data_IF_552353885977
#
_entry.id   IF_552353885977
#
_cell.length_a   1.000
_cell.length_b   1.000
_cell.length_c   1.000
_cell.angle_alpha   90.00
_cell.angle_beta   90.00
_cell.angle_gamma   90.00
#
_symmetry.space_group_name_H-M   'P 1'
#
loop_
_entity.id
_entity.type
_entity.pdbx_description
1 polymer ?
#
# COMPACT_ATOMS: atom_id res chain seq x y z
N UNK A 1 -2.28 8.79 2.60
CA UNK A 1 -2.68 8.15 1.44
C UNK A 1 -4.16 8.30 2.53
N UNK A 2 -5.02 9.19 1.73
CA UNK A 2 -6.26 9.30 1.84
C UNK A 2 -7.33 8.58 1.03
N UNK A 3 -7.85 7.66 1.55
CA UNK A 3 -9.17 6.60 1.19
C UNK A 3 -10.02 7.39 -0.01
N UNK A 4 -9.76 8.34 -0.12
CA UNK A 4 -10.72 9.01 -1.44
C UNK A 4 -9.84 8.62 -2.72
N UNK A 5 -8.97 9.50 -2.64
CA UNK A 5 -7.65 9.77 -3.58
C UNK A 5 -7.66 8.17 -4.24
N UNK A 6 -7.65 7.26 -3.36
CA UNK A 6 -7.63 5.83 -3.55
C UNK A 6 -8.80 5.16 -4.54
N UNK A 7 -9.38 5.23 -4.13
CA UNK A 7 -11.10 4.84 -4.76
C UNK A 7 -11.04 5.42 -6.65
N UNK A 8 -10.34 6.80 -6.49
CA UNK A 8 -10.63 7.42 -7.69
C UNK A 8 -9.53 7.22 -9.11
N UNK A 9 -8.63 6.03 -8.41
CA UNK A 9 -7.45 5.14 -8.97
C UNK A 9 -8.10 4.26 -9.77
N UNK A 10 -7.50 3.69 -10.79
CA UNK A 10 -7.88 2.89 -11.42
C UNK A 10 -7.19 1.30 -10.68
N UNK A 11 -7.71 0.01 -11.33
CA UNK A 11 -7.15 -0.76 -10.85
C UNK A 11 -5.52 -1.41 -10.87
N UNK A 12 -5.48 -1.21 -12.04
CA UNK A 12 -3.91 -1.24 -12.56
C UNK A 12 -3.04 -0.23 -12.01
N UNK A 13 -3.57 1.22 -11.72
CA UNK A 13 -2.77 1.96 -10.60
C UNK A 13 -2.49 1.73 -9.42
N UNK A 14 -3.64 1.36 -9.10
CA UNK A 14 -3.78 0.76 -6.77
C UNK A 14 -2.47 -0.54 -7.53
N UNK A 15 -2.22 -1.09 -8.27
CA UNK A 15 -1.65 -2.15 -8.37
C UNK A 15 -0.07 -1.68 -8.00
N UNK A 16 0.34 -0.93 -9.08
CA UNK A 16 1.32 -0.42 -9.06
C UNK A 16 1.71 0.35 -8.31
N UNK A 17 1.27 1.06 -7.77
CA UNK A 17 1.22 1.77 -6.45
C UNK A 17 1.21 0.92 -5.35
N UNK A 18 0.86 -0.78 -5.34
CA UNK A 18 1.13 -1.80 -4.16
C UNK A 18 2.62 -2.06 -4.30
N UNK A 19 2.78 -2.27 -5.49
CA UNK A 19 4.15 -2.76 -6.00
C UNK A 19 5.22 -1.85 -5.57
N UNK A 20 4.66 -0.23 -5.63
CA UNK A 20 5.74 0.65 -4.91
C UNK A 20 6.10 0.63 -3.61
N UNK A 21 4.82 0.53 -2.59
CA UNK A 21 4.64 0.17 -1.32
C UNK A 21 5.42 -0.87 -0.74
N UNK A 22 5.36 -2.33 -1.77
CA UNK A 22 5.80 -3.72 -0.98
C UNK A 22 7.70 -2.94 -1.28
N UNK A 23 8.06 -2.45 -2.25
CA UNK A 23 9.30 -2.01 -2.28
C UNK A 23 9.78 -1.46 -1.17
N UNK A 24 9.42 -0.65 -0.93
CA UNK A 24 9.01 0.87 0.36
C UNK A 24 9.65 -0.24 1.47
N UNK A 25 8.72 -0.88 1.89
CA UNK A 25 8.17 -2.07 3.04
C UNK A 25 9.79 -2.71 2.98
N UNK A 26 10.20 -3.56 1.76
CA UNK A 26 11.53 -4.46 1.82
C UNK A 26 12.54 -3.21 2.36
N UNK A 27 12.86 -2.29 1.52
CA UNK A 27 13.58 -1.64 2.56
C UNK A 27 13.89 -1.37 3.62
N UNK A 28 12.86 -0.45 3.90
CA UNK A 28 12.56 0.00 5.39
C UNK A 28 12.72 -1.71 6.33
N UNK A 29 12.41 -2.88 5.86
CA UNK A 29 12.87 -3.94 7.08
C UNK A 29 14.38 -4.06 6.71
N UNK A 30 14.81 -3.95 5.40
CA UNK A 30 16.44 -4.08 5.43
C UNK A 30 17.22 -3.28 6.66
N UNK A 31 16.67 -1.77 5.98
CA UNK A 31 17.44 -0.65 6.94
C UNK A 31 16.81 -1.09 8.43
N UNK A 32 15.52 -1.51 8.51
CA UNK A 32 15.83 -2.13 10.01
C UNK A 32 16.63 -3.29 10.78
N UNK A 33 16.87 -4.36 9.55
CA UNK A 33 17.84 -5.62 10.16
C UNK A 33 19.86 -5.30 10.06
N UNK A 34 19.72 -3.58 9.49
CA UNK A 34 21.12 -3.58 9.78
C UNK A 34 21.36 -2.46 10.63
N UNK A 35 20.23 -2.14 11.27
CA UNK A 35 20.29 -1.29 12.59
C UNK A 35 20.08 0.27 11.99
N UNK A 36 20.03 0.23 11.28
CA UNK A 36 20.36 1.92 10.31
C UNK A 36 18.39 2.69 10.20
N UNK A 37 17.75 2.32 10.48
CA UNK A 37 16.26 2.75 10.47
C UNK A 37 16.21 3.97 11.26
N UNK A 38 15.75 5.12 10.43
CA UNK A 38 15.94 6.65 10.77
C UNK A 38 14.40 6.81 11.76
N UNK A 39 13.45 6.14 10.85
CA UNK A 39 12.17 6.37 11.38
C UNK A 39 11.25 5.07 11.47
N UNK A 40 11.17 4.97 12.54
CA UNK A 40 10.53 3.43 12.72
C UNK A 40 9.11 3.67 12.69
N UNK A 41 8.66 4.77 13.00
CA UNK A 41 7.25 5.43 12.26
C UNK A 41 6.60 5.33 10.55
N UNK A 42 7.72 4.99 9.84
CA UNK A 42 7.47 4.23 8.34
C UNK A 42 7.16 3.30 8.17
N UNK A 43 7.70 2.21 8.57
CA UNK A 43 7.26 0.73 8.85
C UNK A 43 5.44 0.45 9.12
N UNK A 44 5.22 1.55 10.50
CA UNK A 44 3.40 1.64 10.30
C UNK A 44 2.89 2.20 9.40
N UNK A 45 3.36 3.26 8.76
CA UNK A 45 2.77 4.07 7.73
C UNK A 45 2.67 2.97 6.65
N UNK A 46 3.92 2.50 5.79
CA UNK A 46 3.73 1.84 4.93
C UNK A 46 2.56 0.42 5.08
N UNK A 47 2.91 -0.02 5.78
CA UNK A 47 2.02 -1.34 6.36
C UNK A 47 0.63 -0.90 6.41
N UNK A 48 0.46 0.30 6.54
CA UNK A 48 -1.59 1.17 6.70
C UNK A 48 -1.77 1.40 5.20
N UNK A 49 -0.92 1.83 4.57
CA UNK A 49 -1.23 2.24 3.09
C UNK A 49 -0.93 1.09 2.23
N UNK A 50 -0.46 -0.08 2.61
CA UNK A 50 -0.67 -1.76 1.97
C UNK A 50 -2.21 -1.90 1.93
N UNK A 51 -2.21 -1.62 3.68
CA UNK A 51 -3.53 -2.24 3.96
C UNK A 51 -4.85 -1.76 3.03
N UNK A 52 -4.99 -0.31 2.90
CA UNK A 52 -5.73 0.69 2.84
C UNK A 52 -6.00 0.12 1.00
N UNK A 53 -4.75 0.19 0.26
CA UNK A 53 -4.92 -0.26 -1.38
C UNK A 53 -5.46 -1.30 -1.38
N UNK A 54 -5.36 -2.14 -0.73
CA UNK A 54 -5.53 -4.10 -0.62
C UNK A 54 -7.34 -3.79 -0.53
N UNK A 55 -7.72 -3.06 0.30
CA UNK A 55 -9.05 -2.70 0.63
C UNK A 55 -9.63 -2.18 -0.73
N UNK A 56 -9.43 -1.31 -1.17
CA UNK A 56 -9.87 -0.63 -2.48
C UNK A 56 -9.34 -1.81 -3.40
N UNK A 57 -8.98 -2.58 -3.90
CA UNK A 57 -8.93 -3.11 -4.41
C UNK A 57 -9.51 -4.03 -3.94
N UNK A 58 -10.19 -4.82 -3.36
CA UNK A 58 -11.16 -5.51 -3.15
C UNK A 58 -12.49 -4.94 -3.46
N UNK A 59 -12.99 -4.20 -2.94
CA UNK A 59 -14.24 -3.42 -2.89
C UNK A 59 -14.43 -3.09 -4.40
N UNK A 60 -13.37 -2.76 -5.35
CA UNK A 60 -13.23 -2.31 -6.74
C UNK A 60 -13.84 -3.96 -7.56
N UNK A 61 -13.39 -4.96 -7.24
CA UNK A 61 -13.58 -6.49 -7.39
C UNK A 61 -15.21 -6.54 -6.91
N UNK A 62 -15.54 -6.53 -5.91
CA UNK A 62 -16.70 -7.01 -5.44
C UNK A 62 -17.93 -5.88 -6.16
N UNK A 63 -17.73 -4.77 -6.20
CA UNK A 63 -18.36 -3.82 -7.36
C UNK A 63 -17.90 -4.50 -8.93
N UNK A 64 -17.66 -5.03 -9.14
CA UNK A 64 -17.22 -5.79 -10.48
C UNK A 64 -18.25 -7.25 -11.11
N UNK A 65 -18.04 -7.78 -9.74
CA UNK A 65 -18.85 -9.03 -9.54
C UNK A 65 -20.41 -8.80 -8.88
N UNK A 66 -20.89 -7.81 -8.73
CA UNK A 66 -22.23 -7.40 -8.43
C UNK A 66 -23.20 -6.81 -9.59
N UNK A 67 -22.09 -6.99 -11.09
CA UNK A 67 -23.00 -6.32 -12.33
C UNK A 67 -22.74 -7.17 -12.91
#
# INVERSE_FOLDING_TARGET
MNAQDLRSKNESELREELSGLLKEQFNLRMQRGIGQLASPHDLRRVRRDIARVKTVLNEKQKEGEAS
#
